data_IF_367970932133
#
_entry.id   IF_367970932133
#
_cell.length_a   1.000
_cell.length_b   1.000
_cell.length_c   1.000
_cell.angle_alpha   90.00
_cell.angle_beta   90.00
_cell.angle_gamma   90.00
#
_symmetry.space_group_name_H-M   'P 1'
#
loop_
_entity.id
_entity.type
_entity.pdbx_description
1 polymer ?
#
# COMPACT_ATOMS: atom_id res chain seq x y z
N UNK A 1 27.99 -18.35 -3.19
CA UNK A 1 27.63 -17.27 -3.90
C UNK A 1 28.04 -15.71 -3.52
N UNK A 2 28.92 -14.83 -4.16
CA UNK A 2 29.13 -13.48 -4.10
C UNK A 2 28.06 -12.66 -3.44
N UNK A 3 28.09 -11.48 -2.54
CA UNK A 3 26.79 -11.35 -2.11
C UNK A 3 27.02 -10.22 -3.13
N UNK A 4 26.07 -9.38 -4.01
CA UNK A 4 25.92 -7.95 -4.33
C UNK A 4 25.30 -7.03 -3.90
N UNK A 5 25.97 -5.93 -4.24
CA UNK A 5 25.56 -4.49 -3.91
C UNK A 5 24.41 -4.30 -5.01
N UNK A 6 23.09 -3.71 -4.53
CA UNK A 6 22.25 -3.50 -5.29
C UNK A 6 22.14 -1.35 -5.08
N UNK A 7 22.01 -0.52 -6.20
CA UNK A 7 21.73 0.66 -5.83
C UNK A 7 20.16 1.21 -6.34
N UNK A 8 19.84 1.69 -5.52
CA UNK A 8 18.39 2.03 -6.27
C UNK A 8 18.25 3.48 -6.23
N UNK A 9 17.95 4.02 -7.40
CA UNK A 9 17.27 5.52 -7.41
C UNK A 9 15.72 6.08 -8.08
N UNK A 10 15.13 7.00 -7.38
CA UNK A 10 13.87 7.55 -7.90
C UNK A 10 14.21 8.70 -8.26
N UNK A 11 13.88 9.19 -9.13
CA UNK A 11 13.85 10.72 -9.65
C UNK A 11 13.06 10.93 -10.58
N UNK A 12 13.05 12.70 -10.61
CA UNK A 12 11.29 13.48 -10.93
C UNK A 12 11.85 13.94 -12.08
N UNK A 13 10.41 13.95 -13.04
CA UNK A 13 10.91 14.53 -14.47
C UNK A 13 11.90 15.83 -14.70
N UNK A 14 11.50 16.80 -13.23
CA UNK A 14 12.17 17.97 -13.18
C UNK A 14 13.77 18.46 -12.29
N UNK A 15 14.04 17.44 -11.71
CA UNK A 15 14.80 17.30 -10.40
C UNK A 15 16.27 17.28 -11.23
N UNK A 16 16.92 19.10 -11.30
CA UNK A 16 18.39 18.77 -11.39
C UNK A 16 19.19 18.49 -10.42
N UNK A 17 19.01 17.58 -9.75
CA UNK A 17 19.47 16.80 -8.78
C UNK A 17 19.83 15.28 -8.95
N UNK A 18 19.34 14.88 -10.78
CA UNK A 18 19.59 13.70 -11.38
C UNK A 18 21.12 12.89 -11.29
N UNK A 19 21.96 13.86 -11.44
CA UNK A 19 23.45 13.19 -11.39
C UNK A 19 24.08 13.09 -10.22
N UNK A 20 23.48 14.16 -8.91
CA UNK A 20 24.13 13.48 -7.19
C UNK A 20 23.34 12.03 -7.24
N UNK A 21 22.16 11.75 -7.14
CA UNK A 21 21.36 10.50 -7.10
C UNK A 21 21.96 9.49 -7.53
N UNK A 22 22.38 9.53 -8.94
CA UNK A 22 22.91 8.73 -9.83
C UNK A 22 24.16 8.29 -9.25
N UNK A 23 25.33 9.25 -9.24
CA UNK A 23 26.04 9.11 -8.98
C UNK A 23 26.53 8.82 -7.61
N UNK A 24 25.61 8.91 -6.51
CA UNK A 24 25.86 8.33 -5.10
C UNK A 24 26.12 7.12 -5.10
N UNK A 25 24.86 6.15 -5.63
CA UNK A 25 24.81 4.45 -5.57
C UNK A 25 26.48 4.27 -6.01
N UNK A 26 27.07 5.14 -7.44
CA UNK A 26 27.99 3.99 -8.02
C UNK A 26 29.24 4.75 -7.22
N UNK A 27 29.44 5.46 -6.52
CA UNK A 27 30.60 6.28 -5.50
C UNK A 27 30.30 4.83 -3.99
N UNK A 28 28.97 4.19 -4.29
CA UNK A 28 28.99 3.53 -3.01
C UNK A 28 29.23 1.85 -3.38
N UNK A 29 29.82 1.67 -4.56
CA UNK A 29 30.09 0.88 -4.77
C UNK A 29 29.06 -0.25 -5.40
N UNK A 30 28.44 0.48 -5.97
CA UNK A 30 27.22 -0.33 -6.34
C UNK A 30 27.46 -1.36 -7.29
N UNK A 31 27.18 -2.54 -8.00
CA UNK A 31 27.28 -3.63 -9.15
C UNK A 31 26.33 -3.44 -9.65
N UNK A 32 25.07 -3.15 -9.55
CA UNK A 32 24.06 -2.49 -10.30
C UNK A 32 23.19 -1.81 -9.79
N UNK A 33 22.63 -0.68 -10.94
CA UNK A 33 21.98 0.26 -9.92
C UNK A 33 20.32 0.00 -10.81
N UNK A 34 19.21 0.59 -10.19
CA UNK A 34 17.87 0.42 -11.08
C UNK A 34 17.51 2.00 -10.64
N UNK A 35 16.96 2.38 -11.37
CA UNK A 35 16.09 3.73 -11.44
C UNK A 35 14.86 3.68 -12.24
N UNK A 36 13.84 4.03 -11.24
CA UNK A 36 12.62 4.50 -11.43
C UNK A 36 12.63 6.03 -11.86
N UNK A 37 11.47 6.39 -12.93
CA UNK A 37 11.16 7.76 -13.07
C UNK A 37 9.79 7.93 -13.37
N UNK A 38 9.94 8.56 -11.52
CA UNK A 38 8.48 8.98 -11.28
C UNK A 38 8.00 10.91 -11.05
N UNK A 39 7.01 11.04 -11.82
CA UNK A 39 5.77 12.35 -11.74
C UNK A 39 5.46 12.41 -10.43
N UNK A 40 4.66 10.94 -9.94
CA UNK A 40 3.56 10.96 -8.73
C UNK A 40 3.60 10.04 -7.88
N UNK A 41 3.01 10.41 -6.84
CA UNK A 41 3.07 9.43 -5.11
C UNK A 41 2.31 8.07 -5.91
N UNK A 42 2.13 7.65 -6.72
CA UNK A 42 0.89 6.66 -7.44
C UNK A 42 1.51 6.05 -8.53
N UNK A 43 2.64 6.43 -8.88
CA UNK A 43 3.45 5.95 -10.32
C UNK A 43 4.12 4.79 -9.94
N UNK A 44 4.12 3.61 -11.16
CA UNK A 44 4.10 2.32 -10.75
C UNK A 44 5.81 2.51 -11.06
N UNK A 45 6.62 1.40 -10.03
CA UNK A 45 8.08 1.86 -9.61
C UNK A 45 8.61 0.04 -10.07
N UNK A 46 8.63 -0.44 -11.61
CA UNK A 46 8.87 -1.56 -12.15
C UNK A 46 10.42 -1.89 -11.71
N UNK A 47 11.28 -0.85 -11.86
CA UNK A 47 13.11 -0.87 -11.51
C UNK A 47 12.69 -1.50 -9.97
N UNK A 48 12.12 -1.09 -9.69
CA UNK A 48 12.44 -1.55 -7.72
C UNK A 48 11.38 -3.34 -7.78
N UNK A 49 10.13 -3.10 -8.25
CA UNK A 49 9.78 -4.39 -8.84
C UNK A 49 10.94 -5.51 -8.92
N UNK A 50 11.41 -5.22 -9.60
CA UNK A 50 12.72 -5.96 -10.95
C UNK A 50 13.52 -6.49 -9.81
N UNK A 51 14.32 -5.04 -9.30
CA UNK A 51 15.07 -5.33 -7.81
C UNK A 51 14.59 -6.29 -6.86
N UNK A 52 13.86 -6.24 -6.70
CA UNK A 52 13.11 -7.07 -5.32
C UNK A 52 13.00 -8.59 -5.04
N UNK A 53 12.69 -8.68 -6.93
CA UNK A 53 12.76 -10.04 -7.44
C UNK A 53 14.43 -10.53 -7.87
N UNK A 54 15.48 -10.10 -7.86
CA UNK A 54 16.98 -11.00 -7.92
C UNK A 54 17.15 -10.84 -6.83
N UNK A 55 16.67 -9.71 -5.64
CA UNK A 55 17.73 -9.64 -4.49
C UNK A 55 17.58 -11.28 -3.39
N UNK A 56 18.62 -11.70 -3.01
CA UNK A 56 19.28 -13.23 -2.08
C UNK A 56 19.87 -12.65 -0.77
N UNK A 57 19.39 -13.35 -0.01
CA UNK A 57 20.45 -13.47 1.19
C UNK A 57 21.69 -12.80 1.00
N UNK A 58 21.98 -11.78 2.09
CA UNK A 58 23.34 -11.44 2.38
C UNK A 58 23.44 -10.57 0.93
N UNK A 59 22.58 -9.93 0.23
CA UNK A 59 22.72 -9.12 -1.03
C UNK A 59 22.42 -7.80 0.13
N UNK A 60 23.40 -6.64 -0.46
CA UNK A 60 23.25 -5.52 0.07
C UNK A 60 22.41 -4.58 -0.85
N UNK A 61 21.20 -3.56 -0.35
CA UNK A 61 20.57 -2.32 -0.93
C UNK A 61 20.97 -0.95 -0.35
N UNK A 62 20.91 -0.25 -1.23
CA UNK A 62 21.91 1.10 -1.05
C UNK A 62 20.97 2.29 -1.69
N UNK A 63 20.74 2.67 -0.95
CA UNK A 63 19.59 4.36 -1.77
C UNK A 63 20.82 5.35 -1.19
N UNK A 64 20.25 6.51 -1.70
CA UNK A 64 20.78 7.91 -1.48
C UNK A 64 20.17 8.52 -0.29
N UNK A 65 18.81 8.22 -0.18
CA UNK A 65 17.66 8.70 0.91
C UNK A 65 16.51 7.87 0.87
N UNK A 66 16.33 7.65 2.23
CA UNK A 66 14.89 7.16 2.71
C UNK A 66 13.91 7.25 1.79
N UNK A 67 13.71 8.73 2.03
CA UNK A 67 12.45 9.06 0.97
C UNK A 67 12.21 8.73 -1.09
N UNK A 68 13.40 7.94 -1.17
CA UNK A 68 13.46 7.87 -2.24
C UNK A 68 12.72 6.10 -2.74
N UNK A 69 13.08 5.66 -1.51
CA UNK A 69 13.12 4.10 -1.50
C UNK A 69 11.38 4.02 -0.71
N UNK A 70 10.94 4.44 0.13
CA UNK A 70 9.95 4.71 0.46
C UNK A 70 8.65 6.18 -0.12
N UNK A 71 7.12 5.62 0.05
CA UNK A 71 7.01 6.64 -0.62
C UNK A 71 5.81 6.79 0.61
N UNK A 72 5.75 6.43 1.62
CA UNK A 72 5.39 6.71 3.32
C UNK A 72 5.96 5.89 4.04
N UNK A 73 6.42 6.39 5.32
CA UNK A 73 6.88 5.89 6.24
C UNK A 73 5.85 4.07 6.60
N UNK A 74 4.84 3.62 5.89
CA UNK A 74 4.41 2.60 6.21
C UNK A 74 5.32 1.80 5.14
N UNK A 75 5.38 2.07 3.80
CA UNK A 75 5.73 1.47 2.21
C UNK A 75 7.05 1.50 2.91
N UNK A 76 8.28 2.57 3.49
CA UNK A 76 9.39 2.11 3.47
C UNK A 76 9.31 0.97 4.79
N UNK A 77 9.03 1.27 5.98
CA UNK A 77 9.00 -0.12 7.08
C UNK A 77 8.70 -1.36 6.45
N UNK A 78 7.48 -1.13 5.38
CA UNK A 78 7.00 -2.93 4.43
C UNK A 78 7.82 -3.11 3.87
N UNK A 79 9.16 -2.84 3.19
CA UNK A 79 10.33 -2.70 2.49
C UNK A 79 11.32 -3.04 3.52
N UNK A 80 11.49 -2.74 4.30
CA UNK A 80 12.42 -2.39 5.15
C UNK A 80 12.47 -4.44 5.90
N UNK A 81 10.92 -4.32 6.33
CA UNK A 81 10.51 -5.72 6.79
C UNK A 81 11.65 -6.94 5.51
N UNK A 82 10.58 -6.52 5.06
CA UNK A 82 10.96 -7.36 3.53
C UNK A 82 12.45 -7.89 3.58
N UNK A 83 12.96 -7.00 3.50
CA UNK A 83 14.54 -6.97 3.81
C UNK A 83 15.33 -7.79 4.42
N UNK A 84 14.59 -7.75 5.66
CA UNK A 84 15.15 -8.33 7.12
C UNK A 84 14.84 -9.93 6.94
N UNK A 85 13.30 -9.90 6.64
CA UNK A 85 13.03 -11.52 6.14
C UNK A 85 13.61 -12.14 5.09
N UNK A 86 14.13 -11.31 4.21
CA UNK A 86 14.97 -12.44 3.07
C UNK A 86 16.73 -12.35 3.67
N UNK A 87 17.32 -10.82 4.63
CA UNK A 87 18.53 -11.59 4.69
C UNK A 87 19.05 -10.76 4.08
N UNK A 88 18.76 -9.46 3.69
CA UNK A 88 19.17 -8.57 2.88
C UNK A 88 19.37 -7.64 3.66
N UNK A 89 20.85 -6.84 3.39
CA UNK A 89 20.94 -6.10 4.26
C UNK A 89 20.74 -4.40 3.43
N UNK A 90 20.48 -3.17 4.27
CA UNK A 90 20.19 -2.20 3.60
C UNK A 90 20.82 -0.77 3.95
N UNK A 91 21.09 0.22 3.42
CA UNK A 91 22.24 0.83 3.31
C UNK A 91 21.59 2.63 3.03
N UNK A 92 21.59 3.84 3.61
CA UNK A 92 20.96 4.80 3.50
C UNK A 92 22.18 5.75 3.44
N UNK A 93 22.72 6.52 2.38
CA UNK A 93 23.41 7.27 2.29
C UNK A 93 23.60 8.36 2.97
N UNK A 94 22.70 9.21 2.67
CA UNK A 94 22.32 10.36 3.84
C UNK A 94 22.30 10.24 4.49
N UNK A 95 21.27 9.26 5.53
CA UNK A 95 20.75 9.25 6.73
C UNK A 95 22.05 8.67 7.87
N UNK A 96 22.67 7.58 6.83
CA UNK A 96 24.15 7.19 7.61
C UNK A 96 23.63 5.80 8.27
N UNK A 97 22.45 5.27 7.81
CA UNK A 97 22.13 4.20 7.98
C UNK A 97 22.12 2.85 7.34
N UNK A 98 23.10 1.86 7.97
CA UNK A 98 23.64 0.65 7.40
C UNK A 98 23.15 -0.85 8.39
N UNK A 99 22.36 -1.56 8.14
CA UNK A 99 21.49 -2.40 8.78
C UNK A 99 22.53 -3.26 8.65
N UNK A 100 23.93 -3.19 7.96
CA UNK A 100 24.88 -4.53 8.46
C UNK A 100 25.63 -4.60 9.90
N UNK A 101 24.87 -2.93 10.29
CA UNK A 101 25.75 -2.77 12.17
C UNK A 101 24.72 -2.53 12.78
N UNK A 102 24.88 -2.89 14.37
CA UNK A 102 24.09 -3.43 15.40
C UNK A 102 23.34 -1.64 15.66
N UNK A 103 23.97 -0.56 15.18
CA UNK A 103 23.29 0.67 15.17
C UNK A 103 21.97 0.95 14.15
N UNK A 104 22.46 0.43 12.94
CA UNK A 104 21.32 0.74 11.73
C UNK A 104 20.61 -0.31 12.06
N UNK A 105 21.02 -1.38 12.56
CA UNK A 105 19.35 -2.45 13.38
C UNK A 105 19.13 -1.54 14.17
N UNK A 106 19.42 -0.92 15.13
CA UNK A 106 18.81 -0.20 16.02
C UNK A 106 17.42 0.60 15.72
N UNK A 107 18.47 0.95 14.80
CA UNK A 107 17.28 2.51 13.86
C UNK A 107 16.29 2.13 13.50
N UNK A 108 16.70 1.01 12.61
CA UNK A 108 15.49 -0.11 11.48
C UNK A 108 14.26 -0.67 12.45
N UNK A 109 14.54 -1.08 13.89
CA UNK A 109 13.91 -1.39 14.89
C UNK A 109 12.98 -0.16 15.33
N UNK A 110 13.29 1.34 15.47
CA UNK A 110 12.81 2.46 16.49
C UNK A 110 11.78 2.51 14.85
N UNK A 111 12.05 2.37 13.90
CA UNK A 111 11.46 3.03 12.68
C UNK A 111 9.81 1.90 12.44
N UNK A 112 10.26 0.81 12.39
CA UNK A 112 9.26 -0.33 12.44
C UNK A 112 8.73 -0.46 13.31
N UNK A 113 8.66 -0.26 15.06
CA UNK A 113 7.77 0.78 15.71
C UNK A 113 7.04 1.84 16.14
N UNK A 114 7.57 2.54 14.93
CA UNK A 114 6.85 4.14 14.80
C UNK A 114 5.80 4.06 13.91
N UNK A 115 6.31 2.77 12.98
CA UNK A 115 5.09 2.74 11.77
C UNK A 115 3.71 1.75 12.55
N UNK A 116 4.60 0.79 13.34
CA UNK A 116 2.94 0.41 13.94
C UNK A 116 2.23 0.88 14.73
N UNK A 117 3.14 1.78 15.67
CA UNK A 117 2.05 2.51 16.18
C UNK A 117 1.02 4.05 15.65
N UNK A 118 1.81 4.31 14.42
CA UNK A 118 0.42 5.11 13.77
C UNK A 118 -0.17 4.58 13.08
N UNK A 119 -0.09 2.95 12.47
CA UNK A 119 -0.91 2.14 12.16
C UNK A 119 -2.33 1.82 13.43
N UNK A 120 -1.58 1.90 14.50
CA UNK A 120 -2.61 1.46 15.50
C UNK A 120 -3.76 2.90 16.28
N UNK A 121 -2.79 4.09 15.99
CA UNK A 121 -3.49 4.90 15.90
C UNK A 121 -4.70 5.73 15.20
N UNK A 122 -4.36 5.22 13.86
CA UNK A 122 -5.16 5.11 12.59
C UNK A 122 -6.40 4.37 12.89
N UNK A 123 -6.27 3.17 12.92
CA UNK A 123 -7.26 2.07 13.34
C UNK A 123 -8.01 3.15 14.25
N UNK A 124 -7.11 3.11 15.74
CA UNK A 124 -8.25 3.35 17.31
C UNK A 124 -8.78 4.33 16.89
N UNK A 125 -9.08 5.63 16.25
CA UNK A 125 -9.55 6.79 15.38
C UNK A 125 -10.37 6.37 14.50
N UNK A 126 -10.37 5.26 13.71
CA UNK A 126 -11.10 5.04 12.54
C UNK A 126 -12.37 4.21 13.49
N UNK A 127 -12.38 3.12 14.56
CA UNK A 127 -12.86 2.34 15.36
C UNK A 127 -13.58 3.40 15.98
N UNK A 128 -13.02 4.48 16.32
CA UNK A 128 -13.92 5.43 17.84
C UNK A 128 -14.88 6.49 16.43
N UNK A 129 -14.21 6.89 15.62
CA UNK A 129 -15.23 7.58 14.36
C UNK A 129 -16.59 6.67 13.92
N UNK A 130 -15.93 5.38 13.49
CA UNK A 130 -17.54 4.28 13.35
C UNK A 130 -18.28 4.05 14.45
N UNK A 131 -18.17 3.92 16.03
CA UNK A 131 -18.73 4.13 16.87
C UNK A 131 -19.41 5.33 17.30
N UNK A 132 -18.90 6.59 16.91
CA UNK A 132 -19.69 7.48 17.57
C UNK A 132 -20.23 7.80 15.54
N UNK A 133 -20.52 7.39 14.84
CA UNK A 133 -21.62 7.17 13.27
C UNK A 133 -22.36 6.38 13.61
N UNK A 134 -22.12 5.35 14.85
CA UNK A 134 -23.33 4.24 14.25
C UNK A 134 -23.99 4.51 15.98
N UNK A 135 -23.60 5.38 16.70
CA UNK A 135 -24.67 5.73 18.02
C UNK A 135 -25.33 7.22 17.22
N UNK A 136 -24.88 7.68 16.16
CA UNK A 136 -25.86 8.88 15.47
C UNK A 136 -26.95 8.16 14.23
N UNK A 137 -26.99 7.20 14.54
CA UNK A 137 -27.96 5.97 13.75
C UNK A 137 -27.20 5.83 12.27
N UNK A 138 -26.43 6.41 11.82
CA UNK A 138 -25.44 6.23 10.54
C UNK A 138 -24.85 4.74 10.36
N UNK A 139 -25.60 3.93 9.32
CA UNK A 139 -25.39 2.44 8.90
C UNK A 139 -24.37 2.39 7.75
N UNK A 140 -23.11 2.04 7.74
CA UNK A 140 -22.18 2.15 7.17
C UNK A 140 -22.72 0.80 6.01
N UNK A 141 -21.95 0.70 4.88
CA UNK A 141 -22.16 -0.09 3.84
C UNK A 141 -22.74 0.74 2.12
N UNK A 142 -23.02 0.10 1.09
CA UNK A 142 -23.88 0.42 0.13
C UNK A 142 -24.73 0.85 0.38
N UNK A 143 -25.82 2.29 0.23
CA UNK A 143 -27.30 2.13 0.14
C UNK A 143 -28.07 1.49 -0.41
N UNK A 144 -29.06 0.42 0.14
CA UNK A 144 -29.69 -0.15 -0.35
C UNK A 144 -30.47 0.28 -1.62
N UNK A 145 -30.62 -0.85 -2.96
CA UNK A 145 -31.20 0.13 -3.72
C UNK A 145 -32.78 0.09 -4.24
N UNK A 146 -33.54 -0.37 -2.95
CA UNK A 146 -35.15 -0.22 -2.76
C UNK A 146 -35.08 0.70 -1.55
N UNK A 147 -36.00 1.27 -1.24
CA UNK A 147 -36.56 1.51 -0.22
C UNK A 147 -37.34 0.99 0.00
N UNK A 148 -38.20 1.02 1.61
CA UNK A 148 -39.06 0.13 2.55
C UNK A 148 -40.24 0.28 1.83
N UNK A 149 -40.87 1.50 0.93
CA UNK A 149 -41.99 1.29 0.14
C UNK A 149 -42.00 -0.01 -0.96
N UNK A 150 -40.57 0.18 -1.79
CA UNK A 150 -40.70 -0.57 -3.25
C UNK A 150 -40.32 -2.10 -2.39
N UNK A 151 -39.96 -2.35 -1.11
CA UNK A 151 -39.45 -3.75 -0.09
C UNK A 151 -40.51 -4.10 -0.35
N UNK A 152 -41.64 -3.35 -0.04
CA UNK A 152 -42.86 -4.15 0.51
C UNK A 152 -43.98 -4.39 -0.91
N UNK A 153 -44.08 -3.55 -2.29
CA UNK A 153 -44.43 -3.86 -2.97
C UNK A 153 -43.91 -5.02 -4.12
N UNK A 154 -42.71 -5.18 -3.70
CA UNK A 154 -41.77 -6.73 -4.00
C UNK A 154 -42.47 -7.76 -3.55
N UNK A 155 -42.23 -7.97 -2.44
CA UNK A 155 -42.93 -8.75 -1.77
C UNK A 155 -44.21 -9.26 -2.11
N UNK A 156 -45.31 -8.02 -2.86
CA UNK A 156 -46.64 -8.45 -2.60
C UNK A 156 -46.98 -8.94 -4.14
N UNK A 157 -45.87 -8.42 -5.20
CA UNK A 157 -45.79 -8.95 -6.36
C UNK A 157 -45.33 -10.35 -6.28
N UNK A 158 -44.38 -10.67 -5.83
CA UNK A 158 -43.97 -11.96 -5.72
C UNK A 158 -44.70 -13.07 -5.29
N UNK A 159 -45.40 -12.70 -3.95
CA UNK A 159 -46.27 -13.15 -3.47
C UNK A 159 -47.77 -13.78 -3.91
N UNK A 160 -47.92 -12.86 -4.73
CA UNK A 160 -49.48 -12.94 -6.08
C UNK A 160 -49.23 -13.54 -6.93
N UNK A 161 -47.52 -14.00 -7.55
CA UNK A 161 -47.39 -14.86 -8.31
C UNK A 161 -47.85 -14.30 -9.70
N UNK A 162 -48.31 -13.38 -9.81
CA UNK A 162 -49.09 -12.86 -11.28
C UNK A 162 -47.75 -12.25 -12.68
N UNK A 163 -46.72 -12.21 -12.07
CA UNK A 163 -45.43 -11.22 -12.46
C UNK A 163 -44.43 -12.11 -12.32
N UNK A 164 -43.92 -12.37 -12.93
CA UNK A 164 -42.17 -13.46 -12.46
C UNK A 164 -41.11 -12.25 -12.37
N UNK A 165 -40.54 -13.03 -11.58
CA UNK A 165 -38.84 -12.37 -10.89
C UNK A 165 -38.39 -11.70 -11.70
N UNK A 166 -38.44 -11.84 -13.24
CA UNK A 166 -37.79 -10.71 -14.34
C UNK A 166 -38.17 -9.87 -14.52
N UNK A 167 -39.48 -9.58 -14.20
CA UNK A 167 -40.65 -8.68 -14.82
C UNK A 167 -40.52 -7.47 -13.27
N UNK A 168 -40.88 -7.85 -12.22
CA UNK A 168 -40.24 -7.39 -10.87
C UNK A 168 -38.89 -6.77 -10.86
N UNK A 169 -38.12 -7.69 -10.95
CA UNK A 169 -36.39 -6.73 -11.39
C UNK A 169 -36.67 -5.84 -12.24
N UNK A 170 -36.84 -6.28 -13.55
CA UNK A 170 -37.36 -5.12 -14.51
C UNK A 170 -37.92 -3.44 -14.08
N UNK A 171 -39.07 -3.92 -13.95
CA UNK A 171 -39.92 -3.20 -13.38
C UNK A 171 -39.46 -2.31 -12.03
N UNK A 172 -38.49 -2.88 -10.94
CA UNK A 172 -37.77 -2.32 -10.02
C UNK A 172 -36.55 -1.07 -10.66
N UNK A 173 -35.88 -1.63 -11.78
CA UNK A 173 -34.91 -1.15 -12.05
C UNK A 173 -33.45 -2.06 -11.26
N UNK A 174 -33.28 -3.04 -10.84
CA UNK A 174 -33.02 -3.98 -9.87
C UNK A 174 -32.17 -5.56 -10.35
N UNK A 175 -31.45 -5.86 -10.28
CA UNK A 175 -31.34 -7.10 -10.33
C UNK A 175 -31.98 -7.89 -10.01
N UNK A 176 -32.27 -9.57 -10.44
CA UNK A 176 -32.66 -10.82 -10.02
C UNK A 176 -32.33 -10.79 -8.36
N UNK A 177 -31.04 -10.81 -8.28
CA UNK A 177 -30.65 -11.22 -6.39
C UNK A 177 -30.89 -9.92 -5.49
N UNK A 178 -31.37 -8.95 -5.96
CA UNK A 178 -31.88 -8.14 -5.05
C UNK A 178 -33.58 -8.41 -4.84
N UNK A 179 -34.34 -8.85 -5.99
CA UNK A 179 -35.16 -9.42 -5.60
C UNK A 179 -35.76 -10.55 -4.37
N UNK A 180 -34.50 -11.30 -4.55
CA UNK A 180 -34.88 -12.60 -3.99
C UNK A 180 -33.89 -12.12 -2.59
N UNK A 181 -33.47 -11.27 -2.17
CA UNK A 181 -32.76 -10.60 -0.70
C UNK A 181 -33.82 -9.61 0.22
N UNK A 182 -35.08 -9.36 -0.76
CA UNK A 182 -36.26 -8.77 0.15
C UNK A 182 -37.28 -9.37 0.61
#
# INVERSE_FOLDING_TARGET
MASMIYGYARVSTGDQTTDLQQDAPVRAGCDRIFTDVASDAKAHRPELDHMLDLLRGGDTVVVWKLDRLGRSMQNLVDLMTTFDERGVQFRSLTESIDTSTPGGTLVFNIFGSLAQFERDLIRERTHAGLEAARIRGRKGGRPTKLDEKQVKEVRRLYESRTVTVDQIAAMMGVGRSTIYRC
#
